data_IF_843493643324
#
_entry.id   IF_843493643324
#
_cell.length_a   1.000
_cell.length_b   1.000
_cell.length_c   1.000
_cell.angle_alpha   90.00
_cell.angle_beta   90.00
_cell.angle_gamma   90.00
#
_symmetry.space_group_name_H-M   'P 1'
#
loop_
_entity.id
_entity.type
_entity.pdbx_description
1 polymer ?
#
# COMPACT_ATOMS: atom_id res chain seq x y z
N UNK A 1 -13.75 -21.69 -7.31
CA UNK A 1 -14.34 -20.82 -6.61
C UNK A 1 -14.33 -19.92 -6.72
N UNK A 2 -15.01 -18.66 -6.47
CA UNK A 2 -16.14 -17.21 -6.86
C UNK A 2 -14.98 -16.56 -6.03
N UNK A 3 -14.29 -16.04 -6.17
CA UNK A 3 -13.16 -14.98 -5.82
C UNK A 3 -14.46 -13.67 -5.62
N UNK A 4 -14.83 -13.55 -3.98
CA UNK A 4 -15.48 -12.21 -4.28
C UNK A 4 -14.84 -10.65 -4.89
N UNK A 5 -15.12 -9.84 -6.11
CA UNK A 5 -14.29 -9.04 -6.29
C UNK A 5 -14.18 -8.05 -5.74
N UNK A 6 -13.26 -6.99 -5.84
CA UNK A 6 -12.99 -5.95 -4.68
C UNK A 6 -14.39 -5.15 -4.75
N UNK A 7 -14.73 -4.88 -3.32
CA UNK A 7 -15.89 -4.31 -3.57
C UNK A 7 -15.28 -2.56 -3.67
N UNK A 8 -15.95 -2.33 -5.00
CA UNK A 8 -15.50 -0.76 -5.36
C UNK A 8 -16.06 0.05 -4.45
N UNK A 9 -15.05 0.77 -4.20
CA UNK A 9 -15.05 2.01 -3.35
C UNK A 9 -16.24 3.17 -3.74
N UNK A 10 -17.18 2.94 -2.77
CA UNK A 10 -18.69 3.52 -2.98
C UNK A 10 -17.89 4.85 -3.62
N UNK A 11 -18.40 5.51 -4.90
CA UNK A 11 -18.00 6.46 -5.49
C UNK A 11 -18.26 7.90 -4.45
N UNK A 12 -19.73 7.55 -3.26
CA UNK A 12 -19.76 8.24 -2.09
C UNK A 12 -18.59 8.87 -1.20
N UNK A 13 -17.62 7.25 -0.84
CA UNK A 13 -16.52 7.79 -0.21
C UNK A 13 -15.35 8.57 -0.85
N UNK A 14 -15.10 8.60 -2.09
CA UNK A 14 -14.33 9.26 -2.93
C UNK A 14 -14.78 10.98 -2.74
N UNK A 15 -16.34 11.12 -3.42
CA UNK A 15 -16.67 12.45 -3.00
C UNK A 15 -16.57 13.25 -1.46
N UNK A 16 -16.86 11.94 -0.60
CA UNK A 16 -16.13 12.64 0.76
C UNK A 16 -15.46 12.69 1.12
N UNK A 17 -14.16 11.92 0.80
CA UNK A 17 -13.00 12.56 0.70
C UNK A 17 -13.05 13.79 0.32
N UNK A 18 -12.56 14.20 -0.90
CA UNK A 18 -12.95 15.30 -1.50
C UNK A 18 -12.97 16.60 -1.26
N UNK A 19 -14.26 16.51 -0.24
CA UNK A 19 -15.43 17.69 -0.05
C UNK A 19 -14.79 17.97 1.45
N UNK A 20 -13.70 17.03 2.04
CA UNK A 20 -13.13 16.89 3.18
C UNK A 20 -12.07 17.74 3.34
N UNK A 21 -11.16 17.35 2.17
CA UNK A 21 -9.90 18.11 2.20
C UNK A 21 -10.18 19.40 1.64
N UNK A 22 -11.49 19.78 0.83
CA UNK A 22 -11.59 21.11 0.44
C UNK A 22 -12.02 21.97 1.69
N UNK A 23 -13.01 21.45 2.30
CA UNK A 23 -13.37 21.98 3.53
C UNK A 23 -12.01 22.25 4.59
N UNK A 24 -11.59 21.45 4.70
CA UNK A 24 -9.70 21.69 5.59
C UNK A 24 -9.25 22.49 4.86
N UNK A 25 -9.10 22.35 3.65
CA UNK A 25 -7.98 23.35 2.84
C UNK A 25 -8.34 24.92 2.70
N UNK A 26 -9.91 24.89 2.72
CA UNK A 26 -10.63 26.80 2.88
C UNK A 26 -10.12 27.26 4.47
N UNK A 27 -10.78 26.56 5.31
CA UNK A 27 -10.43 26.45 7.00
C UNK A 27 -8.85 27.03 7.25
N UNK A 28 -7.82 26.39 6.52
CA UNK A 28 -6.47 26.28 6.55
C UNK A 28 -5.98 27.97 6.11
N UNK A 29 -6.44 27.70 4.79
CA UNK A 29 -6.09 29.23 4.02
C UNK A 29 -6.47 30.35 4.71
N UNK A 30 -7.75 30.33 5.41
CA UNK A 30 -8.75 31.54 5.96
C UNK A 30 -8.00 31.56 7.30
N UNK A 31 -7.50 30.94 7.71
CA UNK A 31 -6.27 30.72 9.22
C UNK A 31 -4.91 31.82 9.09
N UNK A 32 -4.62 31.00 7.75
CA UNK A 32 -3.13 31.23 7.80
C UNK A 32 -3.21 33.30 7.03
N UNK A 33 -4.45 33.76 6.53
CA UNK A 33 -4.46 35.16 6.22
C UNK A 33 -4.94 36.13 7.35
N UNK A 34 -5.47 35.23 8.53
CA UNK A 34 -6.12 35.72 10.16
C UNK A 34 -4.98 35.95 10.59
N UNK A 35 -3.35 35.23 10.53
CA UNK A 35 -2.36 35.05 11.12
C UNK A 35 -1.16 35.69 10.61
N UNK A 36 -1.74 36.81 9.17
CA UNK A 36 -0.79 37.35 8.46
C UNK A 36 0.86 36.77 8.20
N UNK A 37 0.16 35.22 8.01
CA UNK A 37 1.29 34.45 7.26
C UNK A 37 1.14 34.97 5.12
N UNK A 38 1.67 35.40 4.73
CA UNK A 38 0.96 35.78 3.32
C UNK A 38 2.10 34.97 2.85
N UNK A 39 3.69 34.47 3.31
CA UNK A 39 4.04 33.48 1.66
C UNK A 39 4.88 31.96 2.31
N UNK A 40 4.29 31.27 1.59
CA UNK A 40 4.80 30.15 1.38
C UNK A 40 3.67 29.40 2.82
N UNK A 41 2.57 29.26 3.23
CA UNK A 41 2.09 28.73 4.27
C UNK A 41 1.11 27.54 3.22
N UNK A 42 0.19 28.25 2.04
CA UNK A 42 -0.60 27.27 1.14
C UNK A 42 0.46 25.93 0.30
N UNK A 43 1.74 26.48 0.02
CA UNK A 43 2.55 25.88 -0.63
C UNK A 43 3.11 24.43 0.08
N UNK A 44 3.22 25.02 1.32
CA UNK A 44 3.91 23.85 2.61
C UNK A 44 2.82 23.10 2.62
N UNK A 45 1.38 23.73 2.88
CA UNK A 45 0.23 22.50 3.44
C UNK A 45 0.12 21.66 1.84
N UNK A 46 -0.12 22.32 0.60
CA UNK A 46 -0.19 21.36 -0.57
C UNK A 46 0.96 20.44 -0.39
N UNK A 47 2.05 20.05 -0.28
CA UNK A 47 3.18 19.68 0.15
C UNK A 47 3.09 18.50 0.90
N UNK A 48 2.51 18.82 1.91
CA UNK A 48 2.53 17.87 3.26
C UNK A 48 0.75 16.73 2.76
N UNK A 49 -0.11 17.48 2.15
CA UNK A 49 -1.30 16.73 1.81
C UNK A 49 -0.93 15.89 0.94
N UNK A 50 -0.32 16.20 -0.18
CA UNK A 50 0.62 15.60 -1.55
C UNK A 50 1.23 14.03 -0.60
N UNK A 51 2.22 14.42 0.02
CA UNK A 51 3.12 13.53 0.70
C UNK A 51 2.06 12.61 1.80
N UNK A 52 0.68 12.96 2.49
CA UNK A 52 0.53 12.06 3.48
C UNK A 52 -0.53 11.25 2.15
N UNK A 53 -1.20 12.11 0.80
CA UNK A 53 -1.89 11.20 0.46
C UNK A 53 -0.95 9.82 -0.76
N UNK A 54 0.19 9.99 -0.97
CA UNK A 54 1.43 9.21 -1.46
C UNK A 54 1.55 8.23 -0.53
N UNK A 55 1.80 8.46 0.27
CA UNK A 55 1.53 7.51 1.89
C UNK A 55 1.00 6.63 1.82
N UNK A 56 -0.65 7.31 2.42
CA UNK A 56 -2.03 6.56 2.18
C UNK A 56 -1.74 5.49 1.24
N UNK A 57 -1.80 5.62 0.03
CA UNK A 57 -2.07 5.32 -1.15
C UNK A 57 -0.75 3.84 -1.24
N UNK A 58 0.49 4.43 -0.84
CA UNK A 58 1.52 3.21 -1.12
C UNK A 58 0.73 2.08 0.08
N UNK A 59 0.53 2.85 0.71
CA UNK A 59 -0.14 1.22 2.01
C UNK A 59 -1.17 0.80 1.65
N UNK A 60 -2.10 1.15 1.43
CA UNK A 60 -3.21 0.60 0.74
C UNK A 60 -2.88 -0.27 -0.53
N UNK A 61 -1.77 -0.15 -1.31
CA UNK A 61 -1.18 -0.82 -2.22
C UNK A 61 -0.90 -1.93 -1.76
N UNK A 62 0.33 -1.89 -0.34
CA UNK A 62 1.04 -3.01 -0.27
C UNK A 62 -0.21 -3.92 1.00
N UNK A 63 -0.90 -3.43 1.15
CA UNK A 63 -2.62 -4.33 1.68
C UNK A 63 -2.65 -5.27 0.65
N UNK A 64 -3.74 -4.60 -0.19
CA UNK A 64 -4.11 -5.66 -1.16
C UNK A 64 -3.11 -6.44 -1.93
N UNK A 65 -1.56 -6.14 -2.08
CA UNK A 65 -0.43 -6.87 -2.70
C UNK A 65 -0.75 -8.25 -1.28
N UNK A 66 -0.66 -7.41 0.35
CA UNK A 66 -0.26 -9.19 0.68
C UNK A 66 -1.76 -9.79 0.99
N UNK A 67 -2.71 -9.21 0.82
CA UNK A 67 -3.96 -9.50 0.66
C UNK A 67 -4.08 -10.79 -0.37
N UNK A 68 -4.04 -10.38 -1.44
CA UNK A 68 -3.35 -11.31 -2.45
C UNK A 68 -2.84 -12.59 -2.46
N UNK A 69 -1.12 -12.44 -2.20
CA UNK A 69 -0.41 -12.85 -1.99
C UNK A 69 -0.77 -14.23 -1.10
N UNK A 70 -1.55 -14.01 -0.18
CA UNK A 70 -2.24 -14.37 1.11
C UNK A 70 -3.25 -15.60 0.64
N UNK A 71 -4.04 -14.88 -0.58
CA UNK A 71 -4.97 -15.74 -0.92
C UNK A 71 -4.67 -16.42 -2.37
N UNK A 72 -3.28 -16.74 -2.44
CA UNK A 72 -2.30 -17.25 -3.71
C UNK A 72 -2.54 -17.07 -4.65
N UNK A 73 -3.27 -15.59 -4.96
CA UNK A 73 -3.51 -14.81 -6.17
C UNK A 73 -2.77 -13.34 -6.63
N UNK A 74 -1.75 -13.74 -7.76
CA UNK A 74 -1.44 -12.04 -8.18
C UNK A 74 -2.07 -11.35 -8.24
N UNK A 75 -1.52 -10.15 -7.82
CA UNK A 75 -1.87 -8.85 -7.44
C UNK A 75 -2.11 -8.14 -8.77
N UNK A 76 -1.29 -8.25 -9.73
CA UNK A 76 -1.04 -7.47 -10.70
C UNK A 76 -2.79 -8.41 -12.19
N UNK A 77 -2.49 -9.48 -12.10
CA UNK A 77 -3.75 -9.79 -12.79
C UNK A 77 -4.78 -10.92 -11.86
N UNK A 78 -4.81 -11.01 -10.79
CA UNK A 78 -5.50 -11.92 -10.34
C UNK A 78 -5.59 -13.57 -10.64
N UNK A 79 -4.25 -14.16 -11.25
CA UNK A 79 -4.14 -15.46 -11.58
C UNK A 79 -3.69 -16.25 -10.47
N UNK A 80 -3.56 -17.70 -10.36
CA UNK A 80 -2.68 -18.28 -9.60
C UNK A 80 -1.31 -18.31 -9.41
N UNK A 81 -1.18 -17.77 -8.02
CA UNK A 81 0.68 -17.52 -7.93
C UNK A 81 1.23 -19.34 -8.16
N UNK A 82 2.25 -19.83 -8.31
CA UNK A 82 3.46 -20.51 -8.39
C UNK A 82 4.19 -19.78 -6.73
N UNK A 83 4.23 -20.86 -5.67
CA UNK A 83 5.09 -20.81 -4.10
C UNK A 83 6.10 -21.33 -4.52
N UNK A 84 7.24 -20.72 -3.97
CA UNK A 84 8.52 -22.13 -3.26
C UNK A 84 9.06 -21.41 -2.07
N UNK A 85 9.57 -21.98 -1.10
CA UNK A 85 10.33 -21.53 0.15
C UNK A 85 11.73 -22.61 0.25
N UNK A 86 12.64 -21.22 0.54
CA UNK A 86 13.55 -21.63 0.83
C UNK A 86 14.11 -21.94 2.08
N UNK A 87 14.84 -22.73 3.16
CA UNK A 87 15.10 -23.25 3.98
C UNK A 87 16.66 -21.81 4.56
N UNK A 88 16.58 -21.36 4.93
CA UNK A 88 17.66 -21.26 5.86
C UNK A 88 18.54 -22.40 6.37
N UNK A 89 20.10 -22.41 6.03
CA UNK A 89 20.58 -23.81 6.36
C UNK A 89 21.74 -23.32 6.96
N UNK A 90 21.74 -24.54 8.55
CA UNK A 90 22.72 -23.97 9.41
C UNK A 90 24.35 -23.82 8.85
N UNK A 91 24.30 -22.93 9.55
CA UNK A 91 25.44 -22.39 9.22
C UNK A 91 25.50 -21.34 8.03
N UNK A 92 24.42 -21.57 7.80
CA UNK A 92 24.48 -20.74 6.11
C UNK A 92 24.22 -18.80 6.73
N UNK A 93 24.99 -18.12 6.15
CA UNK A 93 24.46 -16.53 6.48
C UNK A 93 23.17 -16.27 5.77
N UNK A 94 22.37 -17.22 5.53
CA UNK A 94 21.03 -16.46 5.04
C UNK A 94 19.71 -16.46 5.98
N UNK A 95 19.26 -15.97 5.96
CA UNK A 95 17.51 -15.89 6.15
C UNK A 95 16.77 -16.95 5.02
N UNK A 96 15.97 -17.20 5.58
CA UNK A 96 14.85 -18.54 5.02
C UNK A 96 14.03 -17.29 4.00
N UNK A 97 13.95 -17.63 2.77
CA UNK A 97 12.78 -17.08 1.78
C UNK A 97 11.78 -17.66 0.83
N UNK A 98 10.55 -16.75 1.32
CA UNK A 98 9.47 -17.09 0.17
C UNK A 98 9.34 -16.47 -0.75
N UNK A 99 8.99 -17.15 -2.29
CA UNK A 99 8.79 -16.98 -3.39
C UNK A 99 7.47 -16.93 -4.17
N UNK A 100 6.75 -15.78 -4.83
CA UNK A 100 5.42 -15.95 -5.33
C UNK A 100 6.25 -15.90 -6.99
N UNK A 101 5.35 -16.63 -7.78
CA UNK A 101 6.03 -16.14 -9.19
C UNK A 101 4.08 -16.54 -10.23
N UNK A 102 3.92 -15.34 -10.88
CA UNK A 102 2.92 -15.38 -11.75
C UNK A 102 3.27 -15.72 -13.14
N UNK A 103 2.90 -16.88 -13.76
CA UNK A 103 2.80 -17.28 -15.09
C UNK A 103 2.49 -16.02 -16.15
N UNK A 104 1.35 -15.96 -15.89
CA UNK A 104 0.20 -15.00 -16.36
C UNK A 104 0.78 -13.24 -16.78
N UNK A 105 1.53 -13.27 -15.94
CA UNK A 105 1.77 -11.61 -15.77
C UNK A 105 3.27 -11.57 -15.51
N UNK A 106 4.26 -12.41 -15.61
CA UNK A 106 5.66 -12.41 -15.14
C UNK A 106 5.43 -11.59 -13.53
N UNK A 107 4.88 -11.56 -12.86
CA UNK A 107 5.06 -11.01 -11.55
C UNK A 107 6.07 -11.71 -10.21
N UNK A 108 6.80 -11.17 -10.17
CA UNK A 108 7.72 -12.10 -9.09
C UNK A 108 7.39 -11.26 -7.57
N UNK A 109 7.64 -11.97 -6.53
CA UNK A 109 7.87 -11.22 -5.39
C UNK A 109 8.98 -12.13 -4.51
N UNK A 110 9.43 -11.72 -3.75
CA UNK A 110 10.54 -12.59 -2.36
C UNK A 110 10.26 -11.87 -1.25
N UNK A 111 9.74 -12.76 -0.16
CA UNK A 111 9.89 -12.11 1.03
C UNK A 111 10.82 -13.03 2.10
N UNK A 112 11.41 -12.12 3.10
CA UNK A 112 12.04 -13.13 4.29
C UNK A 112 11.12 -13.79 5.02
N UNK A 113 11.48 -15.56 4.99
CA UNK A 113 10.52 -16.14 6.36
C UNK A 113 10.84 -15.55 7.57
N UNK A 114 10.15 -15.29 8.13
CA UNK A 114 10.42 -14.96 9.86
C UNK A 114 9.54 -16.11 10.47
N UNK A 115 9.28 -17.53 9.82
CA UNK A 115 8.64 -18.51 10.69
C UNK A 115 9.74 -19.13 11.85
N UNK A 116 9.12 -19.27 13.16
CA UNK A 116 9.82 -19.51 14.58
C UNK A 116 10.88 -20.99 14.04
N UNK A 117 10.05 -21.66 13.40
CA UNK A 117 10.87 -22.86 12.44
C UNK A 117 12.56 -22.79 12.01
N UNK A 118 12.56 -21.57 11.31
CA UNK A 118 13.75 -21.11 10.40
C UNK A 118 14.52 -20.19 10.73
N UNK A 119 13.83 -19.58 11.99
CA UNK A 119 14.91 -18.75 12.82
C UNK A 119 16.09 -19.14 14.07
N UNK A 120 16.18 -20.60 13.72
CA UNK A 120 17.24 -21.46 14.72
C UNK A 120 17.73 -21.76 13.71
#
# INVERSE_FOLDING_TARGET
MRVPLPRRLPLGSLALGVVACAAWYVTASRLAYRWGVQDGAPAVGAIVAFAVAVTLWRWTRGDHEQAALAALRCPRCGEALATAHDHARPGGVGVGVQRWACAGCGYEHVEALTCPQCAA
#
